data_IF_117012526562
#
_entry.id   IF_117012526562
#
_cell.length_a   1.000
_cell.length_b   1.000
_cell.length_c   1.000
_cell.angle_alpha   90.00
_cell.angle_beta   90.00
_cell.angle_gamma   90.00
#
_symmetry.space_group_name_H-M   'P 1'
#
loop_
_entity.id
_entity.type
_entity.pdbx_description
1 polymer ?
#
# COMPACT_ATOMS: atom_id res chain seq x y z
N UNK A 1 2.11 -15.65 -15.28
CA UNK A 1 1.80 -14.05 -15.04
C UNK A 1 0.18 -14.70 -14.69
N UNK A 2 -0.03 -14.26 -13.41
CA UNK A 2 -1.46 -14.54 -12.98
C UNK A 2 -1.87 -13.14 -12.07
N UNK A 3 -3.06 -12.77 -13.07
CA UNK A 3 -3.66 -11.23 -12.60
C UNK A 3 -4.46 -11.49 -11.23
N UNK A 4 -4.13 -10.33 -10.19
CA UNK A 4 -5.07 -10.39 -8.75
C UNK A 4 -5.39 -9.29 -8.76
N UNK A 5 -6.32 -8.99 -8.63
CA UNK A 5 -6.73 -7.47 -7.98
C UNK A 5 -7.53 -7.45 -7.15
N UNK A 6 -7.53 -6.28 -6.19
CA UNK A 6 -7.80 -6.00 -4.68
C UNK A 6 -7.75 -4.59 -4.97
N UNK A 7 -9.16 -4.18 -3.49
CA UNK A 7 -9.52 -2.87 -3.14
C UNK A 7 -8.80 -2.85 -1.87
N UNK A 8 -7.88 -1.64 -1.50
CA UNK A 8 -7.60 -1.00 -0.01
C UNK A 8 -8.01 -0.28 0.14
N UNK A 9 -9.19 -0.03 1.25
CA UNK A 9 -9.92 0.82 1.27
C UNK A 9 -9.96 1.20 3.41
N UNK A 10 -9.88 2.34 3.40
CA UNK A 10 -9.69 2.71 4.75
C UNK A 10 -10.69 3.05 5.15
N UNK A 11 -11.18 2.50 5.55
CA UNK A 11 -12.81 3.12 6.63
C UNK A 11 -13.11 3.67 7.71
N UNK A 12 -11.86 4.25 8.27
CA UNK A 12 -12.07 5.42 9.78
C UNK A 12 -11.65 4.62 11.03
N UNK A 13 -12.36 3.60 11.09
CA UNK A 13 -12.34 2.49 12.05
C UNK A 13 -11.19 1.88 12.50
N UNK A 14 -10.19 2.15 11.87
CA UNK A 14 -8.99 1.16 12.65
C UNK A 14 -7.55 2.11 13.12
N UNK A 15 -7.85 3.71 13.34
CA UNK A 15 -7.00 4.39 13.87
C UNK A 15 -5.85 4.39 12.99
N UNK A 16 -5.85 4.39 11.97
CA UNK A 16 -5.16 4.43 10.37
C UNK A 16 -5.11 5.77 9.44
N UNK A 17 -4.19 6.13 8.85
CA UNK A 17 -2.92 6.04 9.78
C UNK A 17 -2.54 7.29 10.42
N UNK A 18 -1.62 6.73 11.61
CA UNK A 18 -0.67 7.12 12.70
C UNK A 18 0.59 8.44 11.98
N UNK A 19 0.35 9.76 11.53
CA UNK A 19 1.15 10.18 11.10
C UNK A 19 2.34 10.87 12.61
N UNK A 20 3.53 10.05 12.10
CA UNK A 20 4.51 10.75 13.17
C UNK A 20 5.67 11.74 12.24
N UNK A 21 5.41 12.84 12.59
CA UNK A 21 5.52 13.90 12.08
C UNK A 21 7.12 14.35 12.81
N UNK A 22 7.94 13.37 13.05
CA UNK A 22 9.54 13.24 13.52
C UNK A 22 10.47 14.11 12.76
N UNK A 23 10.23 14.95 11.53
CA UNK A 23 11.07 15.72 10.99
C UNK A 23 10.88 17.29 11.80
N UNK A 24 9.99 17.55 12.49
CA UNK A 24 9.83 18.73 13.26
C UNK A 24 9.46 19.61 12.48
N UNK A 25 9.26 19.66 11.45
CA UNK A 25 9.38 20.28 10.13
C UNK A 25 7.38 21.04 9.83
N UNK A 26 7.38 22.46 9.71
CA UNK A 26 5.74 22.84 8.89
C UNK A 26 5.29 22.21 8.17
N UNK A 27 6.25 22.02 7.17
CA UNK A 27 5.52 20.99 6.10
C UNK A 27 6.65 19.33 5.88
N UNK A 28 5.67 18.71 5.15
CA UNK A 28 6.10 17.04 5.22
C UNK A 28 7.46 16.93 4.99
N UNK A 29 8.21 16.43 5.46
CA UNK A 29 9.70 16.21 5.45
C UNK A 29 10.34 14.73 5.13
N UNK A 30 11.28 14.62 4.21
CA UNK A 30 12.42 13.74 4.88
C UNK A 30 12.08 13.19 6.06
N UNK A 31 12.09 11.67 6.56
CA UNK A 31 11.77 11.10 7.79
C UNK A 31 10.63 11.11 9.09
N UNK A 32 9.95 12.00 8.28
CA UNK A 32 8.36 11.97 8.63
C UNK A 32 7.97 10.31 8.02
N UNK A 33 7.12 9.28 9.60
CA UNK A 33 7.09 7.90 9.45
C UNK A 33 5.07 7.88 8.93
N UNK A 34 5.27 7.33 8.77
CA UNK A 34 3.11 6.67 8.62
C UNK A 34 3.02 5.34 8.83
N UNK A 35 3.01 4.59 9.85
CA UNK A 35 2.40 3.42 9.99
C UNK A 35 1.33 3.38 9.62
N UNK A 36 0.40 2.55 8.68
CA UNK A 36 -1.29 2.31 8.58
C UNK A 36 -1.23 1.23 8.46
N UNK A 37 -2.97 0.87 8.43
CA UNK A 37 -3.54 -0.42 8.42
C UNK A 37 -4.96 -0.67 7.75
N UNK A 38 -5.42 -1.03 6.46
CA UNK A 38 -6.68 -0.54 6.01
C UNK A 38 -7.26 -1.84 5.87
N UNK A 39 -8.77 -1.60 5.39
CA UNK A 39 -8.77 -3.05 4.93
C UNK A 39 -8.99 -3.47 3.17
N UNK A 40 -8.99 -4.71 3.36
CA UNK A 40 -8.55 -5.26 1.92
C UNK A 40 -9.73 -6.33 1.50
N UNK A 41 -10.20 -5.81 0.14
CA UNK A 41 -11.71 -6.34 -0.64
C UNK A 41 -10.69 -6.78 -1.66
N UNK A 42 -11.50 -8.14 -2.21
CA UNK A 42 -11.74 -8.49 -3.81
C UNK A 42 -11.69 -7.86 -4.89
N UNK A 43 -11.20 -7.73 -5.79
CA UNK A 43 -11.32 -6.33 -6.59
C UNK A 43 -12.54 -6.56 -7.27
N UNK A 44 -13.71 -7.61 -6.91
CA UNK A 44 -15.37 -7.35 -7.14
C UNK A 44 -16.08 -6.63 -6.75
N UNK A 45 -15.38 -6.12 -5.18
CA UNK A 45 -15.75 -5.63 -4.14
C UNK A 45 -16.96 -6.64 -3.16
N UNK A 46 -17.07 -8.09 -3.72
CA UNK A 46 -18.30 -8.77 -3.21
C UNK A 46 -17.54 -9.39 -1.66
N UNK A 47 -16.53 -9.23 -1.56
CA UNK A 47 -15.74 -10.29 -0.12
C UNK A 47 -14.83 -9.53 0.01
N UNK A 48 -14.80 -9.36 1.54
CA UNK A 48 -13.64 -8.95 2.46
C UNK A 48 -11.99 -9.73 2.67
N UNK A 49 -11.00 -9.69 2.02
CA UNK A 49 -9.92 -10.83 2.10
C UNK A 49 -9.17 -10.33 3.19
N UNK A 50 -9.09 -9.03 4.03
CA UNK A 50 -8.29 -9.27 5.09
C UNK A 50 -7.80 -7.53 5.29
N UNK A 51 -6.46 -7.58 4.95
CA UNK A 51 -6.04 -5.85 5.75
C UNK A 51 -4.70 -5.97 5.01
N UNK A 52 -4.58 -4.46 4.64
CA UNK A 52 -3.01 -4.02 4.55
C UNK A 52 -2.23 -3.81 5.77
N UNK A 53 -1.16 -3.92 6.34
CA UNK A 53 -0.07 -3.71 7.46
C UNK A 53 1.18 -3.24 6.80
N UNK A 54 1.62 -1.97 6.90
CA UNK A 54 3.15 -1.23 7.33
C UNK A 54 3.44 -0.08 7.53
N UNK A 55 4.73 0.35 6.70
CA UNK A 55 5.09 1.35 7.02
C UNK A 55 5.21 2.55 5.90
N UNK A 56 4.62 3.88 5.68
CA UNK A 56 5.48 4.60 4.69
C UNK A 56 6.39 5.44 5.41
N UNK A 57 7.54 5.48 4.70
CA UNK A 57 8.54 6.64 5.05
C UNK A 57 8.61 7.60 4.15
N UNK A 58 8.09 8.85 4.62
CA UNK A 58 8.28 10.21 4.32
C UNK A 58 9.54 10.67 3.29
N UNK A 59 9.55 10.83 1.63
CA UNK A 59 10.83 11.29 0.78
C UNK A 59 10.83 12.45 0.74
N UNK A 60 9.91 13.04 0.49
CA UNK A 60 9.22 14.37 -0.35
C UNK A 60 8.60 15.03 -0.80
N UNK A 61 8.05 16.22 0.04
CA UNK A 61 7.20 16.88 -0.35
C UNK A 61 7.25 17.56 -1.73
N UNK A 62 6.19 17.38 -2.83
CA UNK A 62 5.96 17.81 -4.23
C UNK A 62 5.23 18.88 -4.43
N UNK A 63 4.88 20.34 -4.00
CA UNK A 63 4.42 21.32 -3.96
C UNK A 63 3.81 21.06 -5.45
N UNK A 64 4.17 21.11 -6.10
CA UNK A 64 3.91 21.03 -7.92
C UNK A 64 3.39 20.32 -8.29
N UNK A 65 3.43 18.72 -7.38
CA UNK A 65 1.59 17.76 -8.02
C UNK A 65 0.86 18.15 -6.58
N UNK A 66 1.08 18.78 -5.90
CA UNK A 66 0.21 19.33 -4.15
C UNK A 66 0.23 17.71 -4.17
N UNK A 67 1.26 16.93 -3.75
CA UNK A 67 1.22 15.52 -2.95
C UNK A 67 2.79 15.17 -2.46
N UNK A 68 2.61 13.71 -2.07
CA UNK A 68 4.15 13.39 -1.28
C UNK A 68 4.51 12.30 -1.66
N UNK A 69 5.82 12.19 -1.65
CA UNK A 69 6.45 10.53 -2.26
C UNK A 69 6.73 10.09 -1.09
N UNK A 70 6.57 8.86 -1.00
CA UNK A 70 7.17 7.62 0.13
C UNK A 70 7.66 7.00 -0.55
N UNK A 71 8.52 5.82 0.44
CA UNK A 71 8.93 4.65 0.26
C UNK A 71 8.28 3.94 0.93
N UNK A 72 7.42 2.88 0.49
CA UNK A 72 6.57 2.01 1.49
C UNK A 72 7.28 0.53 1.21
N UNK A 73 6.95 -0.05 2.39
CA UNK A 73 7.20 -1.20 2.78
C UNK A 73 5.93 -2.33 4.03
N UNK A 74 5.42 -2.81 2.99
CA UNK A 74 3.83 -3.08 3.97
C UNK A 74 3.56 -4.84 3.04
N UNK A 75 2.85 -5.48 3.60
CA UNK A 75 1.74 -6.69 3.43
C UNK A 75 0.65 -6.78 3.43
N UNK A 76 -0.05 -7.29 2.19
CA UNK A 76 -1.27 -7.87 2.23
C UNK A 76 -1.84 -9.17 3.05
N UNK A 77 -2.58 -8.88 3.84
CA UNK A 77 -2.90 -10.57 4.34
C UNK A 77 -4.65 -10.80 3.86
N UNK A 78 -4.40 -12.03 3.65
CA UNK A 78 -5.35 -12.79 3.06
C UNK A 78 -6.17 -13.54 3.68
N UNK A 79 -6.03 -13.37 5.20
CA UNK A 79 -6.64 -14.51 5.82
C UNK A 79 -5.87 -15.86 6.04
N UNK A 80 -6.53 -17.43 5.92
CA UNK A 80 -5.82 -18.32 5.93
C UNK A 80 -5.03 -18.76 4.70
N UNK A 81 -5.78 -18.07 3.73
CA UNK A 81 -4.57 -17.73 2.18
C UNK A 81 -2.93 -17.88 2.57
N UNK A 82 -2.78 -16.58 3.41
CA UNK A 82 -1.32 -16.18 3.50
C UNK A 82 -1.33 -14.62 3.17
N UNK A 83 0.08 -14.50 2.69
CA UNK A 83 -0.12 -12.88 2.58
C UNK A 83 1.20 -12.46 1.43
N UNK A 84 1.20 -11.28 0.76
CA UNK A 84 1.90 -11.00 -0.56
C UNK A 84 2.44 -9.81 0.63
N UNK A 85 3.99 -9.80 0.33
CA UNK A 85 4.58 -8.43 0.93
C UNK A 85 5.20 -8.18 -0.65
N UNK A 86 5.37 -6.06 -0.12
CA UNK A 86 5.58 -5.42 -1.00
C UNK A 86 6.43 -4.51 -0.99
N UNK A 87 7.53 -3.46 -1.10
CA UNK A 87 8.54 -2.50 -1.50
C UNK A 87 8.88 -1.47 -2.46
N UNK A 88 7.96 -0.89 -2.73
CA UNK A 88 8.62 0.70 -3.40
C UNK A 88 7.90 1.98 -3.70
N UNK A 89 7.88 2.78 -4.26
CA UNK A 89 7.14 3.91 -3.95
C UNK A 89 5.67 4.07 -3.99
N UNK A 90 5.19 5.04 -3.32
CA UNK A 90 3.76 5.29 -3.20
C UNK A 90 3.85 6.76 -3.32
N UNK A 91 3.39 7.25 -4.34
CA UNK A 91 3.25 8.72 -4.80
C UNK A 91 1.97 8.52 -4.72
N UNK A 92 1.06 9.88 -3.96
CA UNK A 92 0.00 10.48 -3.30
C UNK A 92 -0.55 11.43 -4.96
N UNK A 93 0.10 11.63 -5.83
CA UNK A 93 -0.28 12.45 -7.06
C UNK A 93 -0.04 11.47 -8.21
N UNK A 94 0.06 10.30 -8.54
CA UNK A 94 -0.39 9.78 -9.52
C UNK A 94 0.03 8.21 -9.17
N UNK A 95 -0.13 7.35 -10.34
CA UNK A 95 0.35 5.53 -10.29
C UNK A 95 1.73 5.07 -10.20
N UNK A 96 1.62 4.33 -9.16
CA UNK A 96 3.05 3.61 -9.39
C UNK A 96 3.02 2.24 -9.49
N UNK A 97 4.60 1.73 -9.51
CA UNK A 97 4.29 0.12 -9.07
C UNK A 97 5.78 -0.37 -8.34
N UNK A 98 4.87 -1.11 -7.05
CA UNK A 98 6.08 -1.63 -6.07
C UNK A 98 6.05 -3.27 -6.72
N UNK A 99 7.40 -3.59 -5.77
CA UNK A 99 8.19 -4.45 -6.08
C UNK A 99 7.61 -5.66 -5.04
N UNK A 100 6.89 -6.89 -5.55
CA UNK A 100 6.32 -7.92 -5.17
C UNK A 100 7.62 -8.53 -4.42
N UNK A 101 7.79 -8.61 -3.31
CA UNK A 101 9.27 -9.23 -2.56
C UNK A 101 9.03 -10.58 -1.75
N UNK A 102 7.45 -11.50 -2.10
CA UNK A 102 7.65 -12.46 -1.73
C UNK A 102 6.08 -12.61 -1.03
N UNK A 103 5.73 -13.75 -0.42
CA UNK A 103 4.82 -14.05 0.53
C UNK A 103 4.36 -15.88 0.92
N UNK A 104 3.66 -15.54 1.59
CA UNK A 104 3.22 -17.19 2.38
C UNK A 104 1.84 -17.77 1.94
N UNK A 105 1.70 -18.57 2.35
CA UNK A 105 0.58 -20.05 1.95
C UNK A 105 0.90 -20.13 0.62
N UNK A 106 -0.46 -19.87 -0.14
CA UNK A 106 -1.29 -20.14 -1.14
C UNK A 106 0.04 -18.96 -1.86
N UNK A 107 0.81 -18.22 -1.46
CA UNK A 107 1.82 -17.54 -2.26
C UNK A 107 2.81 -17.59 -2.01
N UNK A 108 3.38 -18.71 -1.62
CA UNK A 108 4.77 -18.71 -1.10
C UNK A 108 5.37 -19.18 -2.42
N UNK A 109 6.79 -18.36 -2.51
CA UNK A 109 7.94 -17.84 -3.85
C UNK A 109 7.44 -17.16 -4.31
N UNK A 110 6.19 -16.13 -4.19
CA UNK A 110 5.74 -15.27 -5.57
C UNK A 110 6.48 -14.35 -5.25
N UNK A 111 7.02 -13.90 -6.64
CA UNK A 111 7.88 -12.67 -7.49
C UNK A 111 7.00 -11.81 -8.34
N UNK A 112 7.58 -10.77 -8.79
CA UNK A 112 6.72 -9.92 -9.45
C UNK A 112 6.71 -8.10 -9.23
N UNK A 113 5.03 -7.68 -9.62
CA UNK A 113 4.84 -6.35 -9.25
C UNK A 113 3.35 -5.89 -9.17
N UNK A 114 3.51 -5.16 -8.89
CA UNK A 114 2.26 -4.61 -8.14
C UNK A 114 1.75 -2.87 -8.51
N UNK A 115 1.08 -3.11 -9.46
CA UNK A 115 0.47 -1.48 -9.91
C UNK A 115 -0.65 -1.28 -8.69
N UNK A 116 -0.23 -0.02 -8.19
CA UNK A 116 -0.88 0.95 -7.44
C UNK A 116 -1.82 1.78 -8.11
N UNK A 117 -2.81 1.95 -7.66
CA UNK A 117 -4.15 3.38 -8.69
C UNK A 117 -4.69 3.82 -7.03
N UNK A 118 -4.02 4.86 -7.01
CA UNK A 118 -4.93 5.79 -6.09
C UNK A 118 -6.41 6.45 -6.90
N UNK A 119 -7.93 5.81 -6.14
CA UNK A 119 -9.24 6.01 -6.76
C UNK A 119 -9.61 7.44 -6.23
N UNK A 120 -9.15 7.72 -4.50
CA UNK A 120 -9.48 8.60 -4.26
C UNK A 120 -8.96 8.59 -2.54
N UNK A 121 -7.89 9.85 -2.84
CA UNK A 121 -6.67 9.96 -1.24
C UNK A 121 -7.59 10.29 -0.22
N UNK A 122 -7.21 10.21 0.97
CA UNK A 122 -6.03 8.93 1.15
C UNK A 122 -7.49 7.23 1.14
N UNK A 123 -8.02 7.11 1.03
CA UNK A 123 -9.49 6.59 1.67
C UNK A 123 -9.36 5.17 0.50
N UNK A 124 -9.35 5.03 -0.72
CA UNK A 124 -9.56 4.38 -1.47
C UNK A 124 -8.29 4.01 -2.68
N UNK A 125 -7.46 3.04 -2.55
CA UNK A 125 -6.76 2.39 -3.43
C UNK A 125 -7.29 1.00 -4.27
N UNK A 126 -6.67 0.75 -5.31
CA UNK A 126 -6.44 -0.06 -5.93
C UNK A 126 -5.74 -0.59 -6.98
N UNK A 127 -4.97 -1.94 -6.80
CA UNK A 127 -3.80 -2.60 -6.83
C UNK A 127 -4.51 -3.67 -7.98
N UNK A 128 -3.50 -3.68 -8.67
CA UNK A 128 -3.50 -5.26 -9.49
C UNK A 128 -1.94 -5.80 -9.57
N UNK A 129 -2.17 -7.04 -8.84
CA UNK A 129 -0.70 -7.86 -8.94
C UNK A 129 -0.42 -8.59 -10.20
N UNK A 130 0.83 -8.27 -11.05
CA UNK A 130 1.43 -9.60 -11.85
C UNK A 130 2.27 -10.74 -11.03
N UNK A 131 1.48 -11.64 -10.66
CA UNK A 131 2.51 -12.53 -10.01
C UNK A 131 2.77 -13.64 -11.04
N UNK A 132 3.71 -13.94 -10.31
CA UNK A 132 5.04 -15.38 -10.89
C UNK A 132 5.08 -16.32 -10.10
N UNK A 133 5.70 -17.44 -10.22
CA UNK A 133 5.93 -17.99 -9.34
C UNK A 133 4.89 -19.11 -8.99
#
# INVERSE_FOLDING_TARGET
VQELSVYEINELDRSSPAYLKLSEKPINSLGDLVPFSNKLYHGNLQKRLGITAGLCILIQHVPEKGGDRYEAIYSFYFGDYGHISVQGSYLTYEESYLAVTGGSGVFEGVYGHVKLQQLVFPFKLFYTFYLEG
#
